data_IF_417648099711
#
_entry.id   IF_417648099711
#
_cell.length_a   1.000
_cell.length_b   1.000
_cell.length_c   1.000
_cell.angle_alpha   90.00
_cell.angle_beta   90.00
_cell.angle_gamma   90.00
#
_symmetry.space_group_name_H-M   'P 1'
#
loop_
_entity.id
_entity.type
_entity.pdbx_description
1 polymer ?
#
# COMPACT_ATOMS: atom_id res chain seq x y z
N UNK A 1 6.04 4.92 -11.64
CA UNK A 1 7.25 5.31 -10.75
C UNK A 1 7.94 4.48 -9.89
N UNK A 2 9.07 4.57 -9.72
CA UNK A 2 10.21 3.45 -9.12
C UNK A 2 9.23 2.81 -7.40
N UNK A 3 9.60 1.82 -7.08
CA UNK A 3 8.63 1.21 -5.89
C UNK A 3 9.99 1.84 -5.02
N UNK A 4 9.17 1.98 -3.77
CA UNK A 4 10.06 2.61 -2.68
C UNK A 4 10.87 1.54 -1.69
N UNK A 5 10.17 0.64 -1.92
CA UNK A 5 10.99 -1.01 -0.98
C UNK A 5 12.01 -1.32 -1.87
N UNK A 6 11.56 -2.03 -3.34
CA UNK A 6 12.62 -2.59 -3.86
C UNK A 6 13.13 -1.60 -5.16
N UNK A 7 12.81 -0.32 -5.24
CA UNK A 7 13.34 0.19 -6.10
C UNK A 7 12.69 -0.12 -7.83
N UNK A 8 11.75 -1.17 -8.36
CA UNK A 8 11.57 -2.03 -9.43
C UNK A 8 10.74 -0.94 -10.11
N UNK A 9 10.64 -1.38 -11.17
CA UNK A 9 8.99 -0.15 -12.12
C UNK A 9 8.04 -0.71 -11.34
N UNK A 10 7.31 0.17 -11.47
CA UNK A 10 5.60 0.36 -10.59
C UNK A 10 4.56 0.25 -11.87
N UNK A 11 3.81 -0.09 -12.32
CA UNK A 11 2.24 -0.06 -13.29
C UNK A 11 1.09 0.34 -12.91
N UNK A 12 0.51 1.28 -13.48
CA UNK A 12 -0.62 1.93 -13.00
C UNK A 12 -1.92 0.80 -13.33
N UNK A 13 -2.84 1.06 -12.48
CA UNK A 13 -3.98 -0.15 -12.53
C UNK A 13 -4.84 0.74 -12.02
N UNK A 14 -5.95 0.64 -12.76
CA UNK A 14 -7.49 1.43 -12.97
C UNK A 14 -8.16 0.46 -12.19
N UNK A 15 -8.82 1.07 -10.65
CA UNK A 15 -9.64 0.74 -10.01
C UNK A 15 -10.91 1.37 -9.43
N UNK A 16 -12.08 1.04 -10.02
CA UNK A 16 -13.39 2.45 -9.78
C UNK A 16 -12.82 3.34 -9.78
N UNK A 17 -12.52 3.72 -10.99
CA UNK A 17 -12.05 5.54 -11.45
C UNK A 17 -10.95 5.71 -10.67
N UNK A 18 -10.17 5.43 -10.24
CA UNK A 18 -8.56 5.24 -8.91
C UNK A 18 -8.04 4.76 -9.95
N UNK A 19 -6.71 5.86 -9.86
CA UNK A 19 -5.45 5.01 -10.65
C UNK A 19 -4.93 5.08 -9.75
N UNK A 20 -3.77 3.84 -9.36
CA UNK A 20 -3.02 3.16 -8.31
C UNK A 20 -1.68 2.65 -8.71
N UNK A 21 -0.44 3.02 -8.40
CA UNK A 21 0.66 2.36 -8.68
C UNK A 21 0.74 0.74 -8.35
N UNK A 22 1.14 -0.34 -8.95
CA UNK A 22 1.36 -1.35 -8.79
C UNK A 22 2.78 -1.50 -8.77
N UNK A 23 4.01 -2.23 -7.74
CA UNK A 23 5.14 -2.65 -7.83
C UNK A 23 5.03 -4.05 -9.16
N UNK A 24 5.87 -4.18 -10.26
CA UNK A 24 6.09 -5.22 -11.09
C UNK A 24 6.37 -6.57 -10.74
N UNK A 25 7.04 -6.03 -9.12
CA UNK A 25 8.22 -6.82 -8.17
C UNK A 25 7.71 -7.63 -7.64
N UNK A 26 7.39 -6.34 -6.47
CA UNK A 26 7.17 -7.13 -5.21
C UNK A 26 5.89 -6.98 -4.41
N UNK A 27 4.98 -6.35 -5.86
CA UNK A 27 3.35 -6.23 -5.70
C UNK A 27 2.90 -5.40 -4.77
N UNK A 28 4.22 -4.72 -3.87
CA UNK A 28 3.28 -3.55 -3.49
C UNK A 28 2.76 -2.34 -3.72
N UNK A 29 1.86 -1.35 -3.14
CA UNK A 29 0.75 -0.45 -3.64
C UNK A 29 1.26 0.70 -3.45
N UNK A 30 0.97 1.42 -3.99
CA UNK A 30 1.17 3.41 -4.26
C UNK A 30 -0.07 3.66 -4.29
N UNK A 31 -0.56 4.45 -3.39
CA UNK A 31 -1.88 5.09 -3.44
C UNK A 31 -1.44 6.74 -3.05
N UNK A 32 -2.07 7.20 -3.93
CA UNK A 32 -1.69 8.83 -3.80
C UNK A 32 -2.92 9.45 -2.49
N UNK A 33 -2.93 10.51 -2.34
CA UNK A 33 -3.64 11.07 -0.82
C UNK A 33 -4.90 11.01 -0.90
N UNK A 34 -5.50 10.28 -0.84
CA UNK A 34 -7.19 10.79 -0.27
C UNK A 34 -7.85 9.47 -1.63
N UNK A 35 -7.05 8.51 -1.94
CA UNK A 35 -7.30 7.55 -2.58
C UNK A 35 -7.60 6.00 -2.10
N UNK A 36 -6.59 5.98 -0.84
CA UNK A 36 -7.59 4.54 -0.13
C UNK A 36 -8.46 4.60 0.23
N UNK A 37 -8.97 5.58 0.98
CA UNK A 37 -10.44 6.16 1.31
C UNK A 37 -11.75 6.01 0.19
N UNK A 38 -10.94 6.26 -0.84
CA UNK A 38 -12.37 6.08 -2.28
C UNK A 38 -12.09 3.93 -2.81
N UNK A 39 -10.88 3.33 -2.53
CA UNK A 39 -11.48 1.85 -2.22
C UNK A 39 -11.16 1.21 -1.08
N UNK A 40 -11.99 1.24 0.18
CA UNK A 40 -11.87 0.55 1.13
C UNK A 40 -13.16 -0.07 1.20
N UNK A 41 -13.72 -0.33 -0.16
CA UNK A 41 -15.01 -2.00 -0.38
C UNK A 41 -14.03 -3.43 -0.23
N UNK A 42 -14.68 -3.90 0.88
CA UNK A 42 -13.91 -5.56 0.60
C UNK A 42 -13.42 -5.95 -0.72
N UNK A 43 -14.93 -5.84 -1.89
CA UNK A 43 -14.19 -6.55 -3.36
C UNK A 43 -13.49 -5.84 -3.62
N UNK A 44 -12.90 -4.12 -3.74
CA UNK A 44 -11.85 -3.60 -3.86
C UNK A 44 -10.16 -4.48 -3.81
N UNK A 45 -10.00 -5.16 -2.46
CA UNK A 45 -8.97 -5.44 -1.74
C UNK A 45 -8.70 -6.95 -2.62
N UNK A 46 -9.78 -7.87 -2.77
CA UNK A 46 -9.82 -8.93 -4.05
C UNK A 46 -9.07 -8.74 -4.75
N UNK A 47 -9.52 -7.85 -5.21
CA UNK A 47 -9.34 -7.66 -7.11
C UNK A 47 -7.56 -6.56 -7.25
N UNK A 48 -7.33 -5.91 -5.67
CA UNK A 48 -6.01 -5.66 -5.41
C UNK A 48 -5.30 -6.97 -4.65
N UNK A 49 -5.76 -7.85 -4.16
CA UNK A 49 -5.29 -8.71 -4.05
C UNK A 49 -4.12 -10.06 -4.86
N UNK A 50 -2.91 -9.26 -4.80
CA UNK A 50 -2.14 -9.64 -6.05
C UNK A 50 -0.52 -9.82 -5.53
N UNK A 51 -0.06 -10.90 -5.64
CA UNK A 51 1.44 -11.03 -4.79
C UNK A 51 1.18 -12.35 -3.60
N UNK A 52 2.42 -12.93 -3.85
CA UNK A 52 3.08 -13.69 -2.57
C UNK A 52 3.10 -12.79 -1.59
N UNK A 53 2.50 -13.29 -0.40
CA UNK A 53 2.96 -12.07 0.95
C UNK A 53 4.31 -12.69 1.78
N UNK A 54 4.86 -13.84 1.28
CA UNK A 54 6.01 -13.96 1.76
C UNK A 54 7.13 -13.20 0.54
N UNK A 55 6.49 -12.71 -0.33
CA UNK A 55 7.77 -11.57 -1.17
C UNK A 55 7.76 -10.51 -0.62
N UNK A 56 6.34 -9.91 -0.14
CA UNK A 56 6.15 -8.68 1.16
C UNK A 56 7.40 -8.91 1.87
N UNK A 57 7.07 -9.59 2.61
CA UNK A 57 7.52 -10.65 3.74
C UNK A 57 9.52 -10.23 4.06
N UNK A 58 10.13 -10.75 2.77
CA UNK A 58 11.40 -10.65 2.96
C UNK A 58 11.66 -8.72 2.37
N UNK A 59 11.14 -7.87 2.36
CA UNK A 59 11.39 -6.79 2.40
C UNK A 59 10.91 -6.43 3.72
N UNK A 60 10.71 -6.33 4.60
CA UNK A 60 10.36 -6.00 5.95
C UNK A 60 11.65 -5.61 6.70
N UNK A 61 12.82 -6.24 6.29
CA UNK A 61 13.69 -5.25 6.79
C UNK A 61 14.30 -4.18 6.15
N UNK A 62 13.59 -3.45 5.72
CA UNK A 62 13.63 -2.15 4.80
C UNK A 62 12.41 -1.55 5.06
N UNK A 63 12.45 -1.49 6.24
CA UNK A 63 11.48 -0.16 6.56
C UNK A 63 11.61 1.55 6.80
N UNK A 64 12.48 1.53 6.33
CA UNK A 64 12.86 3.16 6.09
C UNK A 64 12.99 3.57 4.62
N UNK A 65 11.88 3.76 4.24
CA UNK A 65 11.45 3.96 2.47
C UNK A 65 11.31 5.29 2.35
N UNK A 66 11.86 5.92 1.78
CA UNK A 66 11.48 7.60 1.55
C UNK A 66 9.62 7.54 0.44
N UNK A 67 9.16 8.23 0.25
CA UNK A 67 8.05 8.98 -0.55
C UNK A 67 8.76 9.00 -1.91
N UNK A 68 8.24 8.38 -3.16
CA UNK A 68 8.52 8.03 -4.27
C UNK A 68 8.32 9.37 -5.19
N UNK A 69 7.65 10.24 -4.62
CA UNK A 69 7.18 12.15 -4.98
C UNK A 69 7.98 12.79 -4.48
N UNK A 70 8.38 12.73 -3.35
CA UNK A 70 9.29 14.03 -2.37
C UNK A 70 10.28 13.59 -1.80
N UNK A 71 10.58 12.11 -1.68
CA UNK A 71 12.23 11.59 -1.23
C UNK A 71 11.67 11.42 0.22
N UNK A 72 11.11 12.32 0.85
CA UNK A 72 11.30 12.33 2.45
C UNK A 72 10.75 11.13 3.03
N UNK A 73 11.48 10.37 4.07
CA UNK A 73 11.18 9.33 4.80
C UNK A 73 9.89 9.24 5.37
N UNK A 74 9.15 8.38 4.98
CA UNK A 74 7.98 7.57 5.41
C UNK A 74 7.19 7.51 6.66
N UNK A 75 6.34 8.15 6.90
CA UNK A 75 5.57 7.46 9.31
C UNK A 75 5.49 6.10 8.57
N UNK A 76 5.73 5.04 9.48
CA UNK A 76 5.31 3.75 9.53
C UNK A 76 4.25 3.74 10.48
N UNK A 77 2.94 2.88 10.15
CA UNK A 77 1.49 2.73 10.53
C UNK A 77 1.88 1.32 10.77
N UNK A 78 1.17 1.43 12.54
CA UNK A 78 1.16 -0.23 12.47
C UNK A 78 -0.25 -0.29 13.48
N UNK A 79 -1.05 -1.59 13.14
CA UNK A 79 -2.05 -2.07 13.98
C UNK A 79 -1.87 -2.74 15.36
N UNK A 80 -2.87 -2.40 16.31
CA UNK A 80 -2.64 -3.22 17.39
C UNK A 80 -2.10 -5.05 17.56
N UNK A 81 -3.00 -5.38 17.11
CA UNK A 81 -2.73 -7.22 16.38
C UNK A 81 -1.48 -6.95 15.80
N UNK A 82 -0.47 -6.44 14.94
CA UNK A 82 0.70 -6.17 14.03
C UNK A 82 -0.29 -6.64 13.24
N UNK A 83 -1.58 -6.86 12.46
CA UNK A 83 -1.69 -7.61 11.27
C UNK A 83 -2.07 -6.06 9.89
N UNK A 84 -1.96 -4.67 10.09
CA UNK A 84 -1.67 -3.52 8.73
C UNK A 84 -0.55 -3.34 9.61
N UNK A 85 0.27 -3.35 8.23
CA UNK A 85 1.66 -2.30 8.91
C UNK A 85 1.21 -1.55 7.01
N UNK A 86 1.82 -0.13 7.55
CA UNK A 86 1.96 0.80 5.85
C UNK A 86 3.03 1.70 6.37
N UNK A 87 3.21 2.44 5.15
CA UNK A 87 3.89 3.61 5.15
C UNK A 87 3.52 5.06 4.49
N UNK A 88 3.16 5.85 5.33
CA UNK A 88 2.46 7.04 4.96
C UNK A 88 3.56 8.59 4.58
N UNK A 89 3.26 9.35 3.46
CA UNK A 89 3.73 10.56 3.40
C UNK A 89 2.38 11.41 3.58
N UNK A 90 2.45 12.19 4.33
CA UNK A 90 1.30 13.28 4.96
C UNK A 90 0.69 14.17 3.75
N UNK A 91 1.81 14.43 2.60
CA UNK A 91 1.53 15.20 1.38
C UNK A 91 0.91 14.26 0.30
N UNK A 92 1.27 13.28 0.34
CA UNK A 92 1.64 12.41 -1.29
C UNK A 92 0.76 10.93 -1.36
N UNK A 93 1.02 10.21 -0.30
CA UNK A 93 0.06 9.02 -0.81
C UNK A 93 0.67 8.16 0.43
N UNK A 94 0.73 6.78 0.33
CA UNK A 94 0.53 5.61 1.21
C UNK A 94 1.04 4.75 0.50
N UNK A 95 1.98 3.99 0.96
CA UNK A 95 2.52 2.26 0.60
C UNK A 95 2.14 1.70 1.40
N UNK A 96 1.17 0.24 0.53
CA UNK A 96 1.10 -1.00 1.23
C UNK A 96 2.03 -2.11 0.16
N UNK A 97 2.57 -2.60 1.80
CA UNK A 97 3.21 -3.84 0.90
C UNK A 97 1.91 -5.33 0.21
N UNK A 98 2.33 -5.78 -0.25
CA UNK A 98 1.69 -7.02 -1.13
C UNK A 98 0.78 -7.86 0.29
N UNK A 99 -0.74 -7.50 0.24
CA UNK A 99 -1.35 -7.98 0.78
C UNK A 99 -2.05 -7.07 1.97
N UNK A 100 -1.25 -6.01 2.59
CA UNK A 100 -1.94 -5.21 3.44
C UNK A 100 -2.78 -4.32 3.67
N UNK A 101 -3.31 -3.78 2.30
CA UNK A 101 -4.42 -3.26 1.50
C UNK A 101 -5.76 -4.01 2.07
N UNK A 102 -5.78 -5.30 2.13
CA UNK A 102 -7.00 -6.11 2.37
C UNK A 102 -7.21 -6.24 3.66
N UNK A 103 -6.03 -6.10 4.57
CA UNK A 103 -6.19 -5.42 6.10
C UNK A 103 -6.98 -4.69 6.45
N UNK A 104 -6.15 -3.25 5.75
CA UNK A 104 -6.40 -1.95 6.00
C UNK A 104 -7.95 -1.92 5.49
N UNK A 105 -8.28 -2.41 4.37
CA UNK A 105 -10.15 -2.40 4.38
C UNK A 105 -10.75 -3.13 4.98
N UNK A 106 -10.54 -4.31 5.45
CA UNK A 106 -11.21 -4.80 6.57
C UNK A 106 -11.38 -3.92 7.65
N UNK A 107 -10.45 -3.44 8.58
CA UNK A 107 -10.12 -2.52 9.77
C UNK A 107 -11.00 -1.55 9.43
N UNK A 108 -11.05 -0.73 7.99
CA UNK A 108 -11.73 0.64 7.59
C UNK A 108 -13.11 0.38 7.83
N UNK A 109 -13.70 -0.74 7.18
CA UNK A 109 -15.30 -1.20 6.88
C UNK A 109 -15.31 -1.78 7.87
N UNK A 110 -14.63 -2.13 8.91
CA UNK A 110 -14.96 -2.85 10.08
C UNK A 110 -15.35 -2.00 11.59
N UNK A 111 -14.47 -0.81 11.07
CA UNK A 111 -14.83 0.80 12.01
C UNK A 111 -15.52 1.40 12.01
N UNK A 112 -16.40 1.25 10.44
CA UNK A 112 -17.57 2.12 10.08
C UNK A 112 -18.81 1.97 11.17
N UNK A 113 -18.78 2.42 12.18
CA UNK A 113 -20.43 3.10 13.16
C UNK A 113 -19.71 3.96 14.13
#
# INVERSE_FOLDING_TARGET
MLCPKCRNEMEEVSVCEVVIDRCKSCHGLWFDHGEPEALNESWVSEFLYVGDPTIGQRHDENDTIGCPRCGVIMRHHYSVDARLHFECCDEHGRFFDAGEFTHWAEATYLAGD
#
